data_IF_962016179725
#
_entry.id   IF_962016179725
#
_cell.length_a   1.000
_cell.length_b   1.000
_cell.length_c   1.000
_cell.angle_alpha   90.00
_cell.angle_beta   90.00
_cell.angle_gamma   90.00
#
_symmetry.space_group_name_H-M   'P 1'
#
loop_
_entity.id
_entity.type
_entity.pdbx_description
1 polymer ?
#
# COMPACT_ATOMS: atom_id res chain seq x y z
N UNK A 1 15.80 -13.54 -23.39
CA UNK A 1 14.92 -12.62 -22.75
C UNK A 1 14.87 -12.40 -21.65
N UNK A 2 15.39 -11.45 -20.77
CA UNK A 2 15.62 -11.04 -19.41
C UNK A 2 14.17 -10.90 -18.89
N UNK A 3 13.65 -11.63 -17.72
CA UNK A 3 13.24 -11.40 -16.68
C UNK A 3 13.48 -9.85 -16.08
N UNK A 4 13.71 -8.42 -16.19
CA UNK A 4 13.45 -7.51 -15.55
C UNK A 4 13.16 -7.20 -14.34
N UNK A 5 14.00 -8.00 -13.18
CA UNK A 5 13.15 -7.98 -12.00
C UNK A 5 14.07 -7.06 -11.32
N UNK A 6 12.58 -6.24 -10.43
CA UNK A 6 12.85 -4.82 -10.09
C UNK A 6 14.82 -4.14 -10.07
N UNK A 7 15.57 -5.13 -9.47
CA UNK A 7 17.01 -4.85 -9.81
C UNK A 7 17.40 -3.95 -10.59
N UNK A 8 16.72 -4.25 -12.07
CA UNK A 8 16.97 -2.76 -13.11
C UNK A 8 16.49 -1.67 -13.14
N UNK A 9 14.85 -1.63 -11.87
CA UNK A 9 14.35 -0.67 -11.99
C UNK A 9 15.24 0.74 -10.70
N UNK A 10 16.15 -0.34 -9.91
CA UNK A 10 16.82 0.50 -9.03
C UNK A 10 17.86 1.11 -9.68
N UNK A 11 18.56 0.85 -10.72
CA UNK A 11 19.51 1.11 -11.79
C UNK A 11 18.78 2.94 -12.22
N UNK A 12 17.67 3.08 -12.71
CA UNK A 12 17.27 4.54 -13.13
C UNK A 12 16.87 5.60 -12.27
N UNK A 13 16.28 5.15 -10.78
CA UNK A 13 15.71 5.77 -9.72
C UNK A 13 15.45 5.07 -8.66
N UNK A 14 15.49 5.42 -7.47
CA UNK A 14 15.17 4.78 -6.01
C UNK A 14 13.30 5.49 -5.40
N UNK A 15 12.77 6.29 -6.18
CA UNK A 15 11.76 6.97 -6.42
C UNK A 15 10.80 5.59 -7.12
N UNK A 16 10.97 5.00 -8.16
CA UNK A 16 10.31 4.15 -8.97
C UNK A 16 9.22 3.71 -8.28
N UNK A 17 10.16 2.55 -7.62
CA UNK A 17 9.68 1.54 -6.65
C UNK A 17 8.53 2.57 -5.01
N UNK A 18 8.83 3.74 -5.08
CA UNK A 18 8.46 4.11 -3.88
C UNK A 18 6.67 4.93 -4.51
N UNK A 19 7.09 5.30 -5.87
CA UNK A 19 5.57 6.01 -6.56
C UNK A 19 4.82 4.39 -6.76
N UNK A 20 4.87 3.53 -7.11
CA UNK A 20 4.60 2.13 -7.49
C UNK A 20 3.94 1.68 -6.40
N UNK A 21 4.31 1.95 -4.94
CA UNK A 21 3.70 1.32 -3.62
C UNK A 21 2.46 2.94 -3.51
N UNK A 22 2.92 3.88 -3.85
CA UNK A 22 1.96 5.04 -3.32
C UNK A 22 0.81 4.90 -4.19
N UNK A 23 1.11 4.01 -5.83
CA UNK A 23 -0.58 3.87 -6.60
C UNK A 23 -1.13 2.88 -6.23
N UNK A 24 -0.65 1.76 -5.20
CA UNK A 24 -1.30 0.67 -4.85
C UNK A 24 -2.28 1.04 -3.50
N UNK A 25 -1.37 2.13 -2.08
CA UNK A 25 -1.95 2.71 -1.34
C UNK A 25 -3.41 3.60 -1.59
N UNK A 26 -3.02 4.40 -3.04
CA UNK A 26 -4.24 5.23 -3.85
C UNK A 26 -5.66 4.50 -3.98
N UNK A 27 -5.14 3.20 -4.61
CA UNK A 27 -6.16 2.41 -5.15
C UNK A 27 -6.63 1.70 -3.95
N UNK A 28 -6.18 1.28 -2.74
CA UNK A 28 -6.80 1.20 -1.45
C UNK A 28 -7.60 2.13 -1.05
N UNK A 29 -7.05 3.46 -1.22
CA UNK A 29 -8.03 4.41 -0.42
C UNK A 29 -8.72 4.96 -1.38
N UNK A 30 -9.32 4.48 -2.70
CA UNK A 30 -10.07 4.60 -3.57
C UNK A 30 -11.23 3.96 -2.97
N UNK A 31 -11.33 2.55 -2.50
CA UNK A 31 -12.58 2.29 -1.57
C UNK A 31 -13.57 2.84 -0.57
N UNK A 32 -12.29 3.58 0.29
CA UNK A 32 -13.51 4.40 1.47
C UNK A 32 -14.63 5.08 0.80
N UNK A 33 -14.84 5.44 -0.81
CA UNK A 33 -16.15 6.50 -0.63
C UNK A 33 -17.05 5.04 -1.21
N UNK A 34 -16.93 4.02 -1.59
CA UNK A 34 -18.20 3.25 -1.56
C UNK A 34 -17.99 2.30 -0.30
N UNK A 35 -16.73 1.92 0.53
CA UNK A 35 -17.51 1.70 2.31
C UNK A 35 -18.15 2.79 2.95
N UNK A 36 -18.17 3.58 2.83
CA UNK A 36 -19.19 4.79 3.27
C UNK A 36 -20.46 5.58 3.08
N UNK A 37 -20.26 4.96 1.54
CA UNK A 37 -21.82 4.34 0.51
C UNK A 37 -22.62 3.41 1.41
N UNK A 38 -21.61 2.46 1.80
CA UNK A 38 -22.35 0.91 1.74
C UNK A 38 -23.01 0.96 3.81
N UNK A 39 -21.92 1.53 4.37
CA UNK A 39 -22.40 2.20 6.16
C UNK A 39 -23.12 2.69 5.71
N UNK A 40 -23.46 3.94 5.38
CA UNK A 40 -24.40 4.50 5.41
C UNK A 40 -25.78 3.88 5.42
N UNK A 41 -25.71 3.40 4.16
CA UNK A 41 -27.06 2.62 3.70
C UNK A 41 -27.20 1.67 4.59
N UNK A 42 -26.53 0.95 5.68
CA UNK A 42 -26.68 -0.27 6.42
C UNK A 42 -26.69 -1.49 5.88
N UNK A 43 -25.80 -1.42 4.43
CA UNK A 43 -25.38 -2.52 3.87
C UNK A 43 -24.17 -3.30 4.12
N UNK A 44 -24.69 -3.92 5.17
CA UNK A 44 -23.67 -5.21 5.74
C UNK A 44 -22.55 -6.03 5.01
N UNK A 45 -23.66 -6.69 4.24
CA UNK A 45 -23.12 -7.78 3.23
C UNK A 45 -21.78 -7.05 2.19
N UNK A 46 -22.79 -5.57 1.94
CA UNK A 46 -21.31 -5.14 0.86
C UNK A 46 -20.27 -4.68 1.87
N UNK A 47 -20.51 -4.06 2.97
CA UNK A 47 -19.45 -3.55 3.85
C UNK A 47 -18.19 -5.19 3.96
N UNK A 48 -18.92 -6.36 4.51
CA UNK A 48 -18.21 -7.49 4.92
C UNK A 48 -17.71 -7.51 3.14
N UNK A 49 -18.14 -7.33 1.85
CA UNK A 49 -17.42 -7.09 0.75
C UNK A 49 -16.52 -6.70 0.34
N UNK A 50 -16.61 -5.32 0.68
CA UNK A 50 -15.58 -4.26 0.60
C UNK A 50 -14.26 -4.34 1.44
N UNK A 51 -14.46 -5.07 3.07
CA UNK A 51 -13.41 -5.00 3.72
C UNK A 51 -12.60 -6.22 3.29
N UNK A 52 -12.94 -7.38 2.59
CA UNK A 52 -11.80 -8.49 1.80
C UNK A 52 -11.22 -7.34 1.07
N UNK A 53 -11.88 -6.84 0.04
CA UNK A 53 -11.58 -6.67 -0.85
C UNK A 53 -10.18 -5.11 -0.88
N UNK A 54 -10.20 -4.36 0.35
CA UNK A 54 -9.77 -3.44 0.91
C UNK A 54 -8.63 -4.45 1.77
N UNK A 55 -8.36 -5.07 2.40
CA UNK A 55 -7.62 -6.37 3.01
C UNK A 55 -6.12 -6.82 2.14
N UNK A 56 -6.99 -7.30 0.63
CA UNK A 56 -6.34 -7.76 -0.22
C UNK A 56 -5.74 -6.25 -0.79
N UNK A 57 -6.08 -5.28 -1.25
CA UNK A 57 -5.45 -4.20 -2.09
C UNK A 57 -4.13 -3.77 -0.90
N UNK A 58 -4.30 -4.08 0.52
CA UNK A 58 -3.33 -3.69 1.03
C UNK A 58 -1.87 -4.72 1.42
N UNK A 59 -2.81 -6.11 1.23
CA UNK A 59 -1.59 -7.14 0.76
C UNK A 59 -0.77 -6.85 -0.28
N UNK A 60 -1.34 -6.50 -1.26
CA UNK A 60 -0.49 -5.85 -2.81
C UNK A 60 -0.17 -4.67 -2.06
N UNK A 61 -0.48 -3.83 -1.36
CA UNK A 61 1.09 -2.71 -1.10
C UNK A 61 2.27 -3.30 -0.09
N UNK A 62 1.68 -4.17 0.60
CA UNK A 62 2.56 -4.81 2.28
C UNK A 62 3.57 -5.55 1.00
N UNK A 63 3.24 -6.36 0.40
CA UNK A 63 4.54 -7.01 -0.97
C UNK A 63 5.49 -5.90 -1.63
N UNK A 64 4.70 -4.91 -1.84
CA UNK A 64 5.55 -4.11 -2.84
C UNK A 64 6.43 -3.25 -1.19
N UNK A 65 5.73 -2.76 -0.09
CA UNK A 65 6.77 -2.08 0.60
C UNK A 65 8.24 -3.04 0.71
N UNK A 66 7.68 -4.39 0.97
CA UNK A 66 8.31 -5.25 0.99
C UNK A 66 9.67 -5.30 0.39
N UNK A 67 9.10 -5.42 -0.95
CA UNK A 67 9.98 -5.66 -2.21
C UNK A 67 11.17 -4.41 -1.88
N UNK A 68 10.50 -2.69 -2.08
CA UNK A 68 11.47 -2.31 -2.03
C UNK A 68 12.22 -2.03 -0.25
N UNK A 69 11.90 -2.81 1.06
CA UNK A 69 12.89 -2.69 1.49
C UNK A 69 14.08 -3.73 1.01
N UNK A 70 13.43 -4.95 0.75
CA UNK A 70 14.96 -5.65 0.33
C UNK A 70 15.46 -5.46 -0.89
N UNK A 71 15.30 -5.01 -1.60
CA UNK A 71 15.69 -4.48 -2.69
C UNK A 71 16.62 -3.35 -2.97
N UNK A 72 16.45 -2.48 -2.30
CA UNK A 72 16.87 -0.85 -1.66
C UNK A 72 18.15 -1.00 -1.82
N UNK A 73 18.97 -0.43 -2.14
CA UNK A 73 21.24 -0.16 -2.02
C UNK A 73 21.22 0.41 -0.53
N UNK A 74 22.60 -0.62 -0.31
CA UNK A 74 23.34 0.89 0.64
C UNK A 74 23.53 2.14 0.42
N UNK A 75 23.07 3.28 1.52
CA UNK A 75 23.71 4.43 1.46
C UNK A 75 24.26 5.15 0.61
N UNK A 76 25.62 4.42 0.48
CA UNK A 76 27.07 5.00 -0.30
C UNK A 76 26.69 4.88 -2.49
N UNK A 77 25.62 3.74 -1.98
CA UNK A 77 24.96 3.53 -3.64
C UNK A 77 23.94 4.67 -4.14
N UNK A 78 23.43 5.36 -2.77
CA UNK A 78 22.05 5.99 -3.45
C UNK A 78 21.83 7.78 -3.54
N UNK A 79 21.59 8.27 -4.19
CA UNK A 79 21.63 9.52 -4.28
C UNK A 79 21.03 10.50 -3.17
N UNK A 80 20.37 9.61 -2.17
CA UNK A 80 19.50 10.15 -1.04
C UNK A 80 19.31 9.26 -0.09
N UNK A 81 19.07 9.81 1.45
CA UNK A 81 19.55 8.74 2.81
C UNK A 81 18.74 7.55 2.66
N UNK A 82 18.96 6.17 2.74
CA UNK A 82 18.44 4.99 2.74
C UNK A 82 17.38 5.29 3.91
N UNK A 83 16.97 5.98 5.10
CA UNK A 83 16.04 5.89 6.05
C UNK A 83 14.72 7.37 5.60
N UNK A 84 15.54 8.30 5.07
CA UNK A 84 14.51 9.19 4.24
C UNK A 84 13.83 8.23 3.41
N UNK A 85 13.78 7.61 2.37
CA UNK A 85 13.13 6.80 1.24
C UNK A 85 11.90 5.65 2.05
N UNK A 86 12.74 5.17 2.94
CA UNK A 86 12.25 4.21 4.03
C UNK A 86 11.06 5.09 4.94
N UNK A 87 11.06 5.70 5.30
CA UNK A 87 10.62 6.87 5.86
C UNK A 87 9.30 7.40 5.23
N UNK A 88 9.42 7.70 4.23
CA UNK A 88 8.36 8.07 3.18
C UNK A 88 7.46 6.53 2.62
N UNK A 89 8.22 5.28 2.69
CA UNK A 89 7.15 3.99 2.22
C UNK A 89 6.48 4.01 3.94
N UNK A 90 7.22 3.98 5.08
CA UNK A 90 6.22 3.93 6.04
C UNK A 90 5.10 4.62 5.84
N UNK A 91 5.84 6.23 6.14
CA UNK A 91 4.05 6.76 6.24
C UNK A 91 3.09 6.54 4.58
N UNK A 92 3.25 5.74 3.78
CA UNK A 92 2.58 5.24 2.45
C UNK A 92 1.66 4.30 3.55
N UNK A 93 2.51 3.06 3.93
CA UNK A 93 1.90 2.11 4.32
C UNK A 93 0.87 2.33 5.63
N UNK A 94 1.26 3.24 6.41
CA UNK A 94 0.13 3.74 7.48
C UNK A 94 -0.95 4.12 7.07
N UNK A 95 -1.35 5.18 5.99
CA UNK A 95 -2.62 5.37 5.18
C UNK A 95 -3.32 3.54 4.70
N UNK A 96 -2.82 2.76 4.20
CA UNK A 96 -3.73 1.74 3.83
C UNK A 96 -3.70 1.27 5.25
N UNK A 97 -2.87 0.84 6.45
CA UNK A 97 -3.33 -0.07 7.54
C UNK A 97 -4.30 0.61 8.12
N UNK A 98 -4.53 2.10 8.42
CA UNK A 98 -5.42 3.05 9.09
C UNK A 98 -6.68 2.59 7.92
N UNK A 99 -6.59 2.20 6.64
CA UNK A 99 -8.13 2.37 6.73
C UNK A 99 -8.39 0.64 6.61
N UNK A 100 -7.55 -0.16 6.23
CA UNK A 100 -8.17 -1.32 6.64
C UNK A 100 -8.29 -2.08 8.31
N UNK A 101 -7.59 -1.05 9.26
CA UNK A 101 -8.47 -1.05 10.39
C UNK A 101 -9.69 -0.81 10.94
N UNK A 102 -9.95 0.71 10.42
CA UNK A 102 -11.10 1.37 9.74
C UNK A 102 -11.88 0.36 9.41
N UNK A 103 -12.00 -0.56 8.67
CA UNK A 103 -13.03 -1.51 7.79
C UNK A 103 -13.00 -2.79 9.00
N UNK A 104 -12.39 -3.28 9.13
CA UNK A 104 -12.00 -4.53 10.08
C UNK A 104 -13.03 -3.82 11.45
N UNK A 105 -13.20 -2.54 11.45
CA UNK A 105 -13.90 -2.35 12.73
C UNK A 105 -15.60 -2.05 12.27
N UNK A 106 -15.24 -1.45 11.30
CA UNK A 106 -17.28 -1.58 10.47
C UNK A 106 -17.61 -2.69 10.28
N UNK A 107 -17.23 -3.81 10.52
CA UNK A 107 -17.50 -5.17 9.85
C UNK A 107 -18.16 -6.14 11.72
N UNK A 108 -17.06 -5.59 12.69
CA UNK A 108 -17.51 -6.03 13.88
C UNK A 108 -18.83 -5.50 14.76
N UNK A 109 -20.03 -5.15 14.28
CA UNK A 109 -21.26 -4.74 14.58
C UNK A 109 -21.55 -4.87 15.81
N UNK A 110 -21.49 -4.51 16.83
CA UNK A 110 -22.25 -4.85 18.29
C UNK A 110 -23.92 -5.19 17.59
#
# INVERSE_FOLDING_TARGET
MLREGIMGRFGRSPFGPTQNHMELVLRCVELLEPLSEAVCAGDQQRVETLAAEISDRENDADLTKHEIRNHLPKARFLPIDRRDLLEIVHLQDSIADSLEETCHLLTLKP
#
